data_IF_359109402305
#
_entry.id   IF_359109402305
#
_cell.length_a   1.000
_cell.length_b   1.000
_cell.length_c   1.000
_cell.angle_alpha   90.00
_cell.angle_beta   90.00
_cell.angle_gamma   90.00
#
_symmetry.space_group_name_H-M   'P 1'
#
loop_
_entity.id
_entity.type
_entity.pdbx_description
1 polymer ?
#
# COMPACT_ATOMS: atom_id res chain seq x y z
N UNK A 1 -36.36 -2.58 8.56
CA UNK A 1 -35.28 -1.50 7.65
C UNK A 1 -34.12 -1.55 8.39
N UNK A 2 -33.72 -2.55 7.38
CA UNK A 2 -31.88 -2.51 8.40
C UNK A 2 -31.12 -1.34 7.82
N UNK A 3 -30.78 -0.34 8.18
CA UNK A 3 -29.67 0.23 7.99
C UNK A 3 -28.53 -0.27 7.94
N UNK A 4 -28.19 -0.44 6.60
CA UNK A 4 -26.61 -0.60 6.42
C UNK A 4 -25.92 0.33 6.85
N UNK A 5 -24.93 -0.01 7.92
CA UNK A 5 -24.14 1.19 8.46
C UNK A 5 -23.30 1.40 7.51
N UNK A 6 -23.20 2.27 6.56
CA UNK A 6 -22.13 2.69 5.87
C UNK A 6 -20.54 2.93 6.34
N UNK A 7 -20.10 1.84 5.88
CA UNK A 7 -18.49 1.87 6.38
C UNK A 7 -17.65 3.20 6.07
N UNK A 8 -17.26 3.75 7.10
CA UNK A 8 -16.61 4.98 6.70
C UNK A 8 -15.36 4.51 6.41
N UNK A 9 -14.37 5.27 5.66
CA UNK A 9 -13.68 5.50 5.07
C UNK A 9 -12.62 6.04 5.38
N UNK A 10 -12.41 6.98 6.36
CA UNK A 10 -11.38 7.32 6.47
C UNK A 10 -10.54 8.68 5.50
N UNK A 11 -12.18 9.10 5.22
CA UNK A 11 -11.89 10.60 4.38
C UNK A 11 -11.52 10.06 2.94
N UNK A 12 -11.77 9.04 2.51
CA UNK A 12 -11.43 8.45 1.01
C UNK A 12 -13.00 8.39 0.68
N UNK A 13 -13.68 8.73 0.81
CA UNK A 13 -15.06 8.07 0.64
C UNK A 13 -15.61 9.28 -1.11
N UNK A 14 -15.00 10.18 -1.05
CA UNK A 14 -14.71 10.80 -2.87
C UNK A 14 -14.96 9.83 -3.82
N UNK A 15 -13.28 8.95 -3.42
CA UNK A 15 -12.70 8.62 -4.47
C UNK A 15 -13.08 7.16 -4.57
N UNK A 16 -13.48 6.54 -3.32
CA UNK A 16 -14.12 5.30 -3.28
C UNK A 16 -15.42 5.11 -3.70
N UNK A 17 -16.34 5.90 -3.37
CA UNK A 17 -17.64 6.17 -4.04
C UNK A 17 -17.80 6.45 -5.47
N UNK A 18 -16.52 6.57 -6.13
CA UNK A 18 -17.02 6.99 -7.44
C UNK A 18 -16.08 5.27 -8.17
N UNK A 19 -15.19 4.73 -7.39
CA UNK A 19 -14.36 3.66 -8.00
C UNK A 19 -14.74 2.13 -7.66
N UNK A 20 -15.72 2.11 -6.73
CA UNK A 20 -16.50 1.01 -6.30
C UNK A 20 -17.29 0.89 -6.76
N UNK A 21 -18.56 1.87 -7.44
CA UNK A 21 -19.50 1.50 -8.78
C UNK A 21 -19.54 1.26 -9.92
N UNK A 22 -17.48 1.55 -10.33
CA UNK A 22 -17.38 1.18 -11.28
C UNK A 22 -17.31 -0.44 -11.62
N UNK A 23 -17.57 -0.76 -13.09
CA UNK A 23 -17.49 -2.49 -13.33
C UNK A 23 -16.23 -3.50 -13.22
N UNK A 24 -15.30 -2.71 -13.28
CA UNK A 24 -13.94 -3.44 -12.87
C UNK A 24 -13.80 -3.47 -11.79
N UNK A 25 -14.23 -2.62 -10.44
CA UNK A 25 -14.51 -2.93 -9.09
C UNK A 25 -15.37 -4.17 -8.55
N UNK A 26 -16.27 -3.84 -9.42
CA UNK A 26 -17.70 -4.82 -9.19
C UNK A 26 -16.54 -6.48 -9.20
N UNK A 27 -15.90 -6.27 -10.81
CA UNK A 27 -15.30 -7.88 -10.56
C UNK A 27 -14.49 -8.32 -10.29
N UNK A 28 -13.67 -7.21 -9.31
CA UNK A 28 -12.50 -7.66 -8.14
C UNK A 28 -13.59 -8.20 -6.70
N UNK A 29 -14.65 -7.33 -6.77
CA UNK A 29 -15.43 -8.10 -5.49
C UNK A 29 -16.11 -9.34 -5.67
N UNK A 30 -16.74 -9.98 -7.03
CA UNK A 30 -17.03 -10.85 -7.25
C UNK A 30 -15.57 -11.94 -7.47
N UNK A 31 -14.96 -11.65 -7.97
CA UNK A 31 -13.63 -12.50 -7.74
C UNK A 31 -12.87 -13.14 -6.22
N UNK A 32 -13.18 -12.03 -5.74
CA UNK A 32 -12.44 -12.06 -3.97
C UNK A 32 -13.44 -12.86 -3.39
N UNK A 33 -14.85 -12.86 -3.75
CA UNK A 33 -15.61 -13.30 -2.87
C UNK A 33 -15.27 -14.98 -3.21
N UNK A 34 -15.33 -15.05 -4.44
CA UNK A 34 -14.63 -17.28 -4.79
C UNK A 34 -13.21 -17.31 -4.11
N UNK A 35 -12.82 -16.61 -4.42
CA UNK A 35 -11.17 -16.67 -3.98
C UNK A 35 -11.02 -17.11 -2.23
N UNK A 36 -11.30 -16.18 -1.88
CA UNK A 36 -12.05 -16.54 -0.08
C UNK A 36 -12.45 -17.80 0.37
N UNK A 37 -13.45 -17.88 -1.08
CA UNK A 37 -13.86 -19.35 -0.25
C UNK A 37 -13.61 -20.70 -0.68
N UNK A 38 -12.35 -20.34 -1.60
CA UNK A 38 -12.37 -21.68 -2.17
C UNK A 38 -10.45 -21.89 -1.70
N UNK A 39 -10.05 -20.89 -1.48
CA UNK A 39 -8.70 -20.48 -0.98
C UNK A 39 -7.98 -19.92 -0.02
N UNK A 40 -7.02 -19.97 0.76
CA UNK A 40 -5.86 -19.12 1.40
C UNK A 40 -5.79 -18.22 0.86
N UNK A 41 -6.09 -16.58 0.95
CA UNK A 41 -5.84 -15.39 0.26
C UNK A 41 -5.63 -14.38 1.55
N UNK A 42 -4.37 -13.45 1.30
CA UNK A 42 -3.87 -12.40 1.95
C UNK A 42 -4.26 -11.03 1.02
N UNK A 43 -4.13 -9.91 2.29
CA UNK A 43 -4.64 -10.30 3.90
C UNK A 43 -5.87 -10.87 3.97
N UNK A 44 -6.25 -11.24 5.10
CA UNK A 44 -7.61 -11.35 6.23
C UNK A 44 -8.52 -9.80 4.78
N UNK A 45 -9.74 -10.23 4.80
CA UNK A 45 -11.08 -9.37 4.01
C UNK A 45 -10.89 -8.08 4.68
N UNK A 46 -11.01 -7.92 6.15
CA UNK A 46 -11.08 -6.97 6.93
C UNK A 46 -9.50 -6.11 6.65
N UNK A 47 -8.89 -6.26 6.03
CA UNK A 47 -7.16 -5.32 6.12
C UNK A 47 -6.91 -5.04 4.45
N UNK A 48 -7.78 -5.73 3.64
CA UNK A 48 -7.51 -5.10 2.53
C UNK A 48 -7.48 -3.60 2.38
N UNK A 49 -8.07 -2.87 3.13
CA UNK A 49 -7.86 -1.90 3.18
C UNK A 49 -7.36 -0.67 4.28
N UNK A 50 -6.50 -1.82 4.81
CA UNK A 50 -6.05 -0.88 5.91
C UNK A 50 -4.87 0.05 5.88
N UNK A 51 -4.41 0.23 5.07
CA UNK A 51 -3.72 1.70 4.77
C UNK A 51 -4.67 2.53 4.49
N UNK A 52 -5.58 2.47 3.97
CA UNK A 52 -6.36 3.96 4.03
C UNK A 52 -7.41 4.23 5.07
N UNK A 53 -7.79 2.80 6.20
CA UNK A 53 -7.99 2.92 7.09
C UNK A 53 -7.26 3.29 8.07
N UNK A 54 -5.85 3.33 7.98
CA UNK A 54 -4.56 3.94 9.06
C UNK A 54 -4.81 5.63 8.20
N UNK A 55 -4.20 5.99 6.89
CA UNK A 55 -3.91 7.03 6.64
C UNK A 55 -4.68 7.85 5.73
N UNK A 56 -5.34 8.57 6.13
CA UNK A 56 -6.31 10.03 6.11
C UNK A 56 -6.08 10.43 4.53
N UNK A 57 -6.63 10.68 3.67
CA UNK A 57 -5.81 11.58 2.16
C UNK A 57 -5.35 13.05 2.36
N UNK A 58 -6.16 13.68 3.52
CA UNK A 58 -5.52 14.95 3.99
C UNK A 58 -4.12 14.78 4.94
N UNK A 59 -3.99 13.27 5.61
CA UNK A 59 -2.46 13.20 6.22
C UNK A 59 -1.41 12.62 5.91
N UNK A 60 -2.03 12.97 3.87
CA UNK A 60 -0.55 11.54 3.44
C UNK A 60 0.60 12.88 3.10
N UNK A 61 1.35 12.46 3.65
CA UNK A 61 3.18 13.26 3.33
C UNK A 61 3.90 12.01 2.39
N UNK A 62 3.61 10.97 2.52
CA UNK A 62 4.83 10.09 1.76
C UNK A 62 4.14 8.63 1.23
N UNK A 63 3.91 8.41 0.50
CA UNK A 63 3.30 7.63 -0.58
C UNK A 63 4.36 6.47 -0.64
N UNK A 64 4.62 5.18 0.31
CA UNK A 64 5.43 3.83 -0.21
C UNK A 64 4.78 2.61 -1.41
N UNK A 65 5.20 2.58 -2.24
CA UNK A 65 4.45 1.64 -3.75
C UNK A 65 5.58 0.24 -3.23
N UNK A 66 4.62 -0.72 -2.36
CA UNK A 66 5.02 -2.17 -2.50
C UNK A 66 4.36 -2.66 -3.97
N UNK A 67 4.33 -4.04 -3.86
CA UNK A 67 3.78 -4.77 -5.14
C UNK A 67 3.08 -5.85 -4.85
N UNK A 68 2.49 -6.91 -3.72
CA UNK A 68 1.49 -7.30 -3.52
C UNK A 68 2.10 -7.78 -2.02
N UNK A 69 0.58 -8.19 -1.43
CA UNK A 69 1.44 -8.96 -0.02
C UNK A 69 1.89 -9.87 0.77
N UNK A 70 2.55 -9.84 1.56
CA UNK A 70 3.01 -11.19 1.95
C UNK A 70 2.58 -12.59 1.73
N UNK A 71 3.23 -13.60 0.84
CA UNK A 71 2.56 -15.07 0.69
C UNK A 71 2.69 -15.71 2.01
N UNK A 72 3.33 -15.51 3.02
CA UNK A 72 3.26 -16.59 4.46
C UNK A 72 2.17 -15.89 5.09
N UNK A 73 2.00 -17.29 6.30
CA UNK A 73 0.83 -16.85 7.12
C UNK A 73 1.16 -16.01 7.79
N UNK A 74 0.32 -15.22 8.63
CA UNK A 74 0.54 -14.44 9.45
C UNK A 74 1.40 -12.95 9.17
N UNK A 75 1.45 -13.09 7.88
CA UNK A 75 2.96 -11.73 7.42
C UNK A 75 1.83 -10.36 6.92
N UNK A 76 0.90 -10.81 6.05
CA UNK A 76 0.50 -9.57 5.23
C UNK A 76 -1.06 -9.01 6.52
N UNK A 77 -0.60 -7.48 6.94
CA UNK A 77 -1.54 -7.24 7.57
C UNK A 77 -2.20 -5.31 6.61
N UNK A 78 -2.14 -5.85 5.14
CA UNK A 78 -2.65 -4.54 4.12
C UNK A 78 -2.38 -3.44 4.06
N UNK A 79 -0.82 -3.53 4.79
CA UNK A 79 0.13 -2.10 4.59
C UNK A 79 1.02 -2.78 4.01
N UNK A 80 2.08 -2.06 2.28
CA UNK A 80 3.08 -2.40 2.06
C UNK A 80 3.90 -2.85 2.79
N UNK A 81 5.28 -3.25 3.27
CA UNK A 81 6.44 -3.69 3.70
C UNK A 81 6.21 -4.58 4.98
N UNK A 82 4.97 -4.40 5.75
CA UNK A 82 4.78 -4.35 7.27
C UNK A 82 4.12 -5.51 7.38
N UNK A 83 5.09 -6.13 8.61
CA UNK A 83 4.19 -7.24 9.34
C UNK A 83 3.85 -7.00 10.43
N UNK A 84 2.61 -7.88 11.10
CA UNK A 84 2.44 -7.73 12.55
C UNK A 84 3.23 -8.01 13.66
N UNK A 85 3.65 -7.49 14.66
CA UNK A 85 4.34 -7.64 15.94
C UNK A 85 3.55 -9.01 16.37
N UNK A 86 4.21 -10.29 16.94
CA UNK A 86 5.69 -10.71 17.07
C UNK A 86 6.64 -11.06 15.61
N UNK A 87 5.86 -10.75 14.21
CA UNK A 87 6.40 -11.52 13.61
C UNK A 87 7.53 -10.91 12.78
N UNK A 88 8.71 -11.96 12.99
CA UNK A 88 10.02 -10.91 12.50
C UNK A 88 10.11 -10.35 11.04
N UNK A 89 10.87 -9.10 11.36
CA UNK A 89 10.62 -8.39 9.66
C UNK A 89 11.70 -9.27 8.72
N UNK A 90 10.52 -9.15 7.49
CA UNK A 90 11.05 -9.76 6.11
C UNK A 90 11.98 -9.52 5.63
N UNK A 91 13.32 -9.91 4.72
CA UNK A 91 14.26 -9.25 4.17
C UNK A 91 13.98 -7.75 3.56
N UNK A 92 13.22 -7.53 2.85
CA UNK A 92 13.23 -6.43 2.71
C UNK A 92 13.02 -5.30 3.47
N UNK A 93 12.31 -5.46 4.55
CA UNK A 93 12.19 -4.76 5.47
C UNK A 93 13.36 -4.35 6.63
N UNK A 94 14.16 -5.51 6.91
CA UNK A 94 15.16 -5.37 7.02
C UNK A 94 16.44 -4.58 6.17
N UNK A 95 16.27 -4.71 5.23
CA UNK A 95 17.11 -3.50 4.35
C UNK A 95 16.30 -2.24 3.93
N UNK A 96 14.91 -1.92 4.64
CA UNK A 96 14.94 -0.38 4.41
C UNK A 96 14.85 -0.18 6.47
N UNK A 97 15.71 -0.62 6.81
CA UNK A 97 15.64 -0.17 8.43
C UNK A 97 17.33 0.09 8.51
N UNK A 98 18.18 -0.94 7.77
CA UNK A 98 19.61 -0.72 7.61
C UNK A 98 19.56 0.43 6.72
N UNK A 99 19.14 1.07 5.83
CA UNK A 99 19.31 1.82 4.91
C UNK A 99 18.96 3.13 5.53
N UNK A 100 17.64 3.67 6.97
CA UNK A 100 17.67 4.37 7.61
C UNK A 100 18.90 4.36 8.69
N UNK A 101 18.94 3.34 9.38
CA UNK A 101 20.43 3.66 10.53
C UNK A 101 21.47 3.82 9.29
N UNK A 102 22.02 3.64 8.30
CA UNK A 102 23.33 4.42 7.76
C UNK A 102 22.78 5.25 7.37
N UNK A 103 21.86 6.18 7.08
CA UNK A 103 21.60 7.62 6.84
C UNK A 103 21.21 8.55 7.84
N UNK A 104 20.75 8.17 9.27
CA UNK A 104 20.43 8.85 10.01
C UNK A 104 21.27 8.63 11.53
N UNK A 105 22.50 7.35 11.49
CA UNK A 105 22.84 7.02 12.50
C UNK A 105 21.95 6.39 13.48
N UNK A 106 20.22 5.94 13.35
CA UNK A 106 19.44 5.94 14.39
C UNK A 106 18.71 4.15 14.02
N UNK A 107 18.58 3.64 15.09
CA UNK A 107 17.53 2.87 14.62
C UNK A 107 16.38 2.95 14.52
N UNK A 108 15.57 2.21 13.73
CA UNK A 108 13.99 2.71 13.59
C UNK A 108 13.80 2.20 14.82
N UNK A 109 12.86 3.36 15.03
CA UNK A 109 11.78 2.97 16.63
C UNK A 109 10.65 2.23 16.15
N UNK A 110 10.55 1.79 15.22
CA UNK A 110 9.59 0.46 15.10
C UNK A 110 9.40 -0.99 15.85
N UNK A 111 8.70 -1.28 16.44
CA UNK A 111 8.67 -2.37 17.47
C UNK A 111 8.85 -3.59 16.35
N UNK A 112 9.62 -4.37 16.37
CA UNK A 112 9.93 -5.44 15.61
C UNK A 112 9.54 -5.31 13.74
N UNK A 113 8.46 -5.95 12.80
CA UNK A 113 8.63 -5.06 11.68
C UNK A 113 6.62 -4.32 11.31
N UNK A 114 6.28 -4.14 12.57
CA UNK A 114 4.73 -3.31 12.47
C UNK A 114 4.82 -2.00 11.85
N UNK A 115 5.03 -1.47 10.81
CA UNK A 115 4.70 -0.21 10.77
C UNK A 115 3.53 0.79 10.81
N UNK A 116 2.53 0.36 11.49
CA UNK A 116 1.29 1.19 11.90
C UNK A 116 1.80 2.21 12.66
N UNK A 117 2.63 3.03 12.81
CA UNK A 117 3.42 3.97 13.45
C UNK A 117 3.94 5.02 12.22
N UNK A 118 4.37 4.26 11.20
CA UNK A 118 4.60 5.06 10.03
C UNK A 118 3.30 5.80 9.36
N UNK A 119 2.05 4.71 9.32
CA UNK A 119 0.38 4.97 8.41
C UNK A 119 0.12 5.82 9.58
N UNK A 120 -0.17 5.84 10.36
CA UNK A 120 -0.43 7.03 11.80
C UNK A 120 0.14 8.55 11.19
N UNK A 121 1.46 8.24 10.97
CA UNK A 121 2.57 9.75 10.70
C UNK A 121 2.14 10.42 9.28
N UNK A 122 1.27 9.48 8.66
CA UNK A 122 1.10 9.37 7.23
C UNK A 122 2.11 9.31 6.13
N UNK A 123 2.52 8.02 6.42
CA UNK A 123 2.82 7.65 5.13
C UNK A 123 2.08 6.68 4.60
N UNK A 124 1.40 6.40 3.89
CA UNK A 124 1.07 5.62 2.99
C UNK A 124 1.53 4.40 2.23
N UNK A 125 1.05 3.33 2.93
CA UNK A 125 1.77 1.86 2.94
C UNK A 125 1.02 1.14 1.86
N UNK A 126 1.25 1.68 0.51
CA UNK A 126 -0.04 1.03 -0.66
C UNK A 126 1.04 -0.03 -1.33
N UNK A 127 0.43 -1.26 -1.36
CA UNK A 127 0.59 -2.62 -2.84
C UNK A 127 0.20 -1.88 -3.45
N UNK A 128 0.65 -2.43 -4.59
CA UNK A 128 -0.08 -2.13 -6.31
C UNK A 128 -1.34 -3.09 -6.32
N UNK A 129 -0.78 -4.32 -5.70
CA UNK A 129 -1.86 -5.57 -5.62
C UNK A 129 -2.50 -5.50 -4.91
N UNK A 130 -3.74 -5.34 -3.69
CA UNK A 130 -4.09 -5.29 -2.77
C UNK A 130 -4.25 -6.62 -2.01
N UNK A 131 -4.69 -7.64 -2.95
CA UNK A 131 -4.69 -9.13 -1.82
C UNK A 131 -3.55 -10.14 -2.94
N UNK A 132 -3.37 -11.35 -2.20
CA UNK A 132 -2.68 -12.34 -3.12
C UNK A 132 -2.87 -13.98 -2.71
N UNK A 133 -2.80 -15.08 -3.15
CA UNK A 133 -2.96 -16.37 -2.83
C UNK A 133 -1.79 -16.65 -2.19
N UNK A 134 -2.08 -17.87 -0.96
CA UNK A 134 -1.21 -18.28 -0.31
C UNK A 134 -0.20 -18.78 -0.95
N UNK A 135 1.03 -18.57 -1.19
CA UNK A 135 2.76 -18.63 -1.02
C UNK A 135 2.55 -19.10 -2.56
N UNK A 136 1.94 -17.64 -3.38
CA UNK A 136 1.79 -17.64 -4.63
C UNK A 136 1.76 -15.98 -5.26
N UNK A 137 2.85 -15.36 -5.38
CA UNK A 137 2.88 -13.67 -5.40
C UNK A 137 2.85 -13.24 -6.86
N UNK A 138 2.28 -12.24 -7.04
CA UNK A 138 1.49 -11.95 -8.05
C UNK A 138 0.39 -12.83 -8.41
N UNK A 139 -0.58 -13.50 -7.61
CA UNK A 139 -1.52 -14.23 -8.11
C UNK A 139 -2.50 -13.21 -8.65
N UNK A 140 -3.06 -12.33 -7.72
CA UNK A 140 -4.14 -11.13 -8.12
C UNK A 140 -3.39 -10.08 -8.62
N UNK A 141 -2.13 -10.30 -9.22
CA UNK A 141 -1.72 -8.97 -10.49
C UNK A 141 -2.85 -7.96 -11.47
N UNK A 142 -3.53 -9.60 -11.97
CA UNK A 142 -4.47 -9.15 -13.50
C UNK A 142 -6.21 -9.08 -13.29
N UNK A 143 -6.34 -8.78 -12.11
CA UNK A 143 -7.87 -8.45 -11.10
C UNK A 143 -8.41 -7.31 -11.36
N UNK A 144 -7.68 -6.62 -11.56
CA UNK A 144 -8.03 -4.86 -11.70
C UNK A 144 -7.66 -4.32 -10.30
N UNK A 145 -6.88 -4.69 -9.14
CA UNK A 145 -6.23 -3.91 -7.82
C UNK A 145 -5.37 -2.88 -9.08
N UNK A 146 -4.57 -2.83 -9.76
CA UNK A 146 -3.65 -1.73 -10.46
C UNK A 146 -4.57 -0.20 -10.87
N UNK A 147 -5.24 -1.08 -11.51
CA UNK A 147 -6.59 0.28 -12.05
C UNK A 147 -6.81 1.14 -11.01
N UNK A 148 -7.47 0.62 -9.70
CA UNK A 148 -7.73 0.93 -8.46
C UNK A 148 -7.09 1.67 -7.73
N UNK A 149 -5.56 0.99 -7.47
CA UNK A 149 -4.49 1.82 -6.93
C UNK A 149 -3.71 2.84 -7.97
N UNK A 150 -4.24 3.01 -9.43
CA UNK A 150 -3.43 3.91 -10.18
C UNK A 150 -4.65 5.07 -10.13
N UNK A 151 -5.54 4.87 -9.64
CA UNK A 151 -6.77 6.17 -9.18
C UNK A 151 -6.30 6.23 -8.05
N UNK A 152 -6.00 5.78 -7.23
CA UNK A 152 -5.44 6.49 -5.41
C UNK A 152 -4.62 7.07 -5.98
N UNK A 153 -3.41 6.57 -6.77
CA UNK A 153 -1.84 7.47 -6.93
C UNK A 153 -2.44 8.75 -7.66
N UNK A 154 -2.85 8.97 -8.92
CA UNK A 154 -3.39 9.98 -9.65
C UNK A 154 -4.36 11.27 -8.64
N UNK A 155 -5.25 10.37 -7.94
CA UNK A 155 -6.16 11.24 -6.89
C UNK A 155 -5.19 11.94 -5.66
N UNK A 156 -4.44 11.25 -5.06
CA UNK A 156 -3.31 11.81 -4.50
C UNK A 156 -2.57 13.06 -5.16
N UNK A 157 -2.21 12.67 -6.11
CA UNK A 157 -1.43 13.73 -6.91
C UNK A 157 -1.66 15.27 -7.66
N UNK A 158 -3.76 14.68 -7.53
CA UNK A 158 -4.21 16.06 -7.94
C UNK A 158 -4.70 16.79 -6.79
N UNK A 159 -5.67 16.09 -5.41
CA UNK A 159 -5.95 16.42 -4.62
C UNK A 159 -5.35 17.27 -3.18
N UNK A 160 -4.00 16.47 -3.20
CA UNK A 160 -3.14 16.99 -1.79
C UNK A 160 -3.03 18.13 -1.98
N UNK A 161 -3.46 18.92 -1.02
CA UNK A 161 -3.10 20.18 -0.09
C UNK A 161 -1.76 20.73 0.01
N UNK A 162 -1.04 19.70 -0.16
CA UNK A 162 -0.01 19.73 -0.08
C UNK A 162 1.27 18.67 -1.13
N UNK A 163 2.87 19.50 -0.90
CA UNK A 163 3.63 18.42 -1.39
C UNK A 163 3.51 17.22 -0.59
N UNK A 164 3.84 15.99 -1.45
CA UNK A 164 4.24 14.65 -1.14
C UNK A 164 4.97 14.07 -1.97
N UNK A 165 5.74 13.22 -0.92
CA UNK A 165 7.23 12.31 -1.54
C UNK A 165 6.36 11.09 -1.73
N UNK A 166 6.86 10.79 -3.10
CA UNK A 166 6.21 9.36 -3.85
C UNK A 166 7.68 8.29 -3.59
N UNK A 167 7.73 7.45 -3.32
CA UNK A 167 8.86 6.98 -2.55
C UNK A 167 8.80 5.20 -4.29
N UNK A 168 8.88 5.45 -5.07
CA UNK A 168 8.53 4.10 -6.19
C UNK A 168 10.24 3.56 -6.23
N UNK A 169 9.56 2.29 -5.27
CA UNK A 169 11.15 1.32 -5.55
C UNK A 169 11.09 0.09 -6.43
N UNK A 170 12.13 -0.12 -7.20
CA UNK A 170 12.06 -1.25 -7.93
C UNK A 170 11.15 -0.90 -9.57
N UNK A 171 10.87 -1.87 -10.27
CA UNK A 171 10.94 -1.24 -11.57
C UNK A 171 8.86 -1.44 -11.93
N UNK A 172 8.13 -2.09 -11.20
CA UNK A 172 7.31 -1.90 -11.12
C UNK A 172 6.80 -0.58 -10.16
N UNK A 173 6.74 -0.39 -9.44
CA UNK A 173 6.28 1.20 -8.32
C UNK A 173 6.91 2.33 -9.81
N UNK A 174 8.32 2.15 -10.31
CA UNK A 174 8.76 3.40 -11.22
C UNK A 174 7.86 3.54 -12.26
N UNK A 175 7.30 2.18 -12.66
CA UNK A 175 6.16 2.60 -14.17
C UNK A 175 4.86 3.40 -13.54
N UNK A 176 4.64 3.72 -12.38
CA UNK A 176 3.62 4.44 -11.98
C UNK A 176 4.06 6.56 -11.76
N UNK A 177 5.34 6.46 -11.87
CA UNK A 177 5.98 7.68 -12.19
C UNK A 177 5.25 8.65 -13.18
N UNK A 178 4.24 8.27 -14.50
CA UNK A 178 3.84 8.49 -15.72
C UNK A 178 2.79 9.16 -14.85
N UNK A 179 2.07 8.92 -13.52
CA UNK A 179 0.69 9.01 -13.27
C UNK A 179 0.99 10.84 -12.10
N UNK A 180 2.50 10.73 -11.78
CA UNK A 180 2.93 11.81 -10.91
C UNK A 180 2.91 13.14 -11.69
N UNK A 181 1.94 13.71 -12.73
CA UNK A 181 2.55 15.11 -13.43
C UNK A 181 2.35 16.74 -12.49
N UNK A 182 2.19 16.69 -11.31
CA UNK A 182 1.72 17.48 -10.45
C UNK A 182 3.31 18.23 -9.82
N UNK A 183 4.10 19.10 -10.13
CA UNK A 183 5.61 19.33 -10.41
C UNK A 183 5.62 19.96 -8.75
N UNK A 184 4.96 19.82 -8.13
CA UNK A 184 4.52 20.44 -6.41
C UNK A 184 5.21 19.17 -5.40
N UNK A 185 5.33 17.96 -6.16
CA UNK A 185 5.57 16.57 -5.15
C UNK A 185 7.00 16.64 -5.61
N UNK A 186 7.19 15.68 -4.99
CA UNK A 186 9.09 14.95 -4.70
C UNK A 186 8.74 13.53 -5.14
N UNK A 187 9.41 13.37 -6.38
CA UNK A 187 9.26 11.77 -6.75
C UNK A 187 10.65 11.18 -6.68
N UNK A 188 10.64 10.08 -5.77
CA UNK A 188 12.53 9.59 -5.36
C UNK A 188 12.36 7.74 -6.15
N UNK A 189 13.17 8.08 -6.76
CA UNK A 189 13.02 6.24 -7.38
C UNK A 189 14.23 5.49 -7.08
N UNK A 190 14.09 4.63 -6.99
CA UNK A 190 15.52 3.85 -6.90
C UNK A 190 15.11 2.27 -7.55
N UNK A 191 16.04 1.60 -8.29
CA UNK A 191 16.34 0.43 -9.15
C UNK A 191 15.89 -0.81 -8.27
N UNK A 192 15.65 -1.25 -6.69
CA UNK A 192 15.37 -2.05 -6.27
C UNK A 192 15.44 -1.26 -4.40
N UNK A 193 14.75 -2.01 -3.66
CA UNK A 193 14.59 -2.18 -2.52
C UNK A 193 15.73 -2.50 -1.26
N UNK A 194 16.38 -3.27 -2.38
CA UNK A 194 17.73 -3.92 -2.12
C UNK A 194 19.34 -3.03 -2.18
N UNK A 195 19.03 -1.82 -2.81
CA UNK A 195 19.87 -0.54 -3.35
C UNK A 195 18.92 0.98 -3.17
N UNK A 196 18.67 0.73 -1.40
CA UNK A 196 18.32 2.19 -1.43
C UNK A 196 19.52 2.80 -0.54
N UNK A 197 20.52 3.44 -2.22
CA UNK A 197 21.50 4.26 -2.02
C UNK A 197 21.17 5.67 -2.09
N UNK A 198 21.10 7.16 -1.45
CA UNK A 198 21.02 8.11 -1.50
C UNK A 198 21.76 8.95 -2.83
N UNK A 199 21.40 9.05 -4.01
CA UNK A 199 22.19 9.75 -4.84
C UNK A 199 22.04 11.10 -4.66
N UNK A 200 23.55 11.37 -4.17
CA UNK A 200 24.20 12.87 -3.97
C UNK A 200 23.83 13.69 -5.32
#
# INVERSE_FOLDING_TARGET
MNAAVSRSYNGWEPLFSEEFSKDYFKGIKAFLEREYAQKTVYPPKKLILNAFDLTAPQDVKVVILGQDPYINPGQAMGLAFSVPYPVPPPPSLLNIFREIKEETGRDSAVKGGDLTVWAKQGVLLLNTSLTVVRGVSNSHSNIGWQIFTDRVISWINDNAARPVVFMLWGGNARRKKSLLTNNSHLVLEAVSYTHLRAHE
#
